data_IF_891308630216
#
_entry.id   IF_891308630216
#
_cell.length_a   1.000
_cell.length_b   1.000
_cell.length_c   1.000
_cell.angle_alpha   90.00
_cell.angle_beta   90.00
_cell.angle_gamma   90.00
#
_symmetry.space_group_name_H-M   'P 1'
#
loop_
_entity.id
_entity.type
_entity.pdbx_description
1 polymer ?
#
# COMPACT_ATOMS: atom_id res chain seq x y z
N UNK A 1 -3.83 25.21 19.42
CA UNK A 1 -3.18 24.29 19.98
C UNK A 1 -2.13 24.10 20.17
N UNK A 2 -1.20 24.28 21.38
CA UNK A 2 0.48 24.57 21.77
C UNK A 2 0.95 23.55 21.16
N UNK A 3 0.56 22.40 21.34
CA UNK A 3 1.25 21.45 21.33
C UNK A 3 1.39 21.07 19.52
N UNK A 4 0.36 21.41 18.98
CA UNK A 4 0.04 21.32 17.27
C UNK A 4 1.47 22.42 17.11
N UNK A 5 1.32 23.25 17.35
CA UNK A 5 2.57 24.06 17.17
C UNK A 5 3.86 24.21 17.57
N UNK A 6 4.15 23.55 18.19
CA UNK A 6 6.02 22.92 18.60
C UNK A 6 5.99 21.95 17.69
N UNK A 7 5.02 21.01 17.29
CA UNK A 7 5.42 19.72 16.54
C UNK A 7 5.98 20.48 14.59
N UNK A 8 5.46 21.57 14.34
CA UNK A 8 5.05 22.44 12.81
C UNK A 8 6.78 22.97 13.39
N UNK A 9 7.50 22.65 13.43
CA UNK A 9 9.10 22.68 13.60
C UNK A 9 9.73 21.63 14.03
N UNK A 10 9.21 20.73 13.73
CA UNK A 10 10.04 19.30 13.83
C UNK A 10 9.16 18.10 13.15
N UNK A 11 9.52 17.68 11.93
CA UNK A 11 9.29 16.75 10.99
C UNK A 11 8.55 15.67 12.23
N UNK A 12 7.75 15.12 12.22
CA UNK A 12 7.34 14.12 13.16
C UNK A 12 5.89 13.57 12.32
N UNK A 13 5.95 12.02 12.50
CA UNK A 13 4.52 11.43 11.71
C UNK A 13 4.13 10.80 13.06
N UNK A 14 4.12 11.62 14.14
CA UNK A 14 3.35 11.20 14.88
C UNK A 14 3.99 11.44 16.51
N UNK A 15 3.04 11.38 18.00
CA UNK A 15 3.72 12.15 18.90
C UNK A 15 2.93 10.52 19.94
N UNK A 16 3.92 10.32 20.87
CA UNK A 16 3.62 9.17 21.66
C UNK A 16 3.25 10.33 23.07
N UNK A 17 2.26 9.77 23.86
CA UNK A 17 1.30 10.17 24.56
C UNK A 17 2.00 9.25 25.83
N UNK A 18 2.61 9.83 26.91
CA UNK A 18 2.53 8.81 27.85
C UNK A 18 2.30 9.51 29.01
N UNK A 19 1.71 8.66 30.26
CA UNK A 19 1.56 8.57 31.69
C UNK A 19 3.12 8.91 32.03
N UNK A 20 2.72 10.34 32.85
CA UNK A 20 4.08 11.03 33.45
C UNK A 20 4.02 10.49 35.09
N UNK A 21 3.61 10.05 35.82
CA UNK A 21 3.50 9.31 36.64
C UNK A 21 4.82 8.31 36.64
N UNK A 22 5.84 8.21 37.51
CA UNK A 22 7.11 7.06 37.12
C UNK A 22 6.26 5.75 38.03
N UNK A 23 5.32 5.79 38.96
CA UNK A 23 4.98 4.66 39.50
C UNK A 23 3.63 4.03 38.99
N UNK A 24 3.16 5.00 38.46
CA UNK A 24 1.99 4.55 37.71
C UNK A 24 2.60 3.64 36.26
N UNK A 25 3.15 4.22 35.66
CA UNK A 25 4.24 3.42 34.52
C UNK A 25 4.50 2.22 34.91
N UNK A 26 5.53 1.89 36.11
CA UNK A 26 5.83 1.01 36.60
C UNK A 26 4.76 -0.14 36.72
N UNK A 27 3.48 0.50 37.67
CA UNK A 27 2.61 -0.95 37.72
C UNK A 27 2.01 -1.32 36.79
N UNK A 28 1.82 -0.57 35.05
CA UNK A 28 1.05 -0.49 34.13
C UNK A 28 1.82 -1.79 33.69
N UNK A 29 2.99 -1.38 33.70
CA UNK A 29 4.20 -2.37 32.73
C UNK A 29 4.36 -2.17 31.32
N UNK A 30 4.60 -3.42 30.50
CA UNK A 30 4.28 -3.62 29.17
C UNK A 30 3.84 -5.07 28.88
N UNK A 31 3.64 -4.99 27.53
CA UNK A 31 3.04 -5.90 27.10
C UNK A 31 4.04 -7.18 26.26
N UNK A 32 3.69 -8.20 26.02
CA UNK A 32 4.34 -9.58 25.84
C UNK A 32 5.32 -9.34 24.52
N UNK A 33 4.58 -8.17 23.81
CA UNK A 33 5.81 -7.40 22.47
C UNK A 33 6.25 -6.07 22.54
N UNK A 34 6.55 -6.47 24.21
CA UNK A 34 7.59 -5.16 24.58
C UNK A 34 7.10 -3.77 24.40
N UNK A 35 5.65 -3.49 23.90
CA UNK A 35 5.46 -2.37 24.05
C UNK A 35 5.14 -1.54 25.24
N UNK A 36 5.03 -0.05 25.69
CA UNK A 36 4.44 -0.01 26.90
C UNK A 36 2.85 0.38 27.09
N UNK A 37 3.01 -0.22 28.57
CA UNK A 37 1.32 -0.26 28.55
C UNK A 37 0.82 0.77 29.05
N UNK A 38 1.36 1.73 29.35
CA UNK A 38 1.08 3.45 29.77
C UNK A 38 1.27 4.46 28.69
N UNK A 39 1.44 4.05 27.30
CA UNK A 39 1.88 5.13 26.60
C UNK A 39 0.64 4.58 25.29
N UNK A 40 0.55 5.99 24.38
CA UNK A 40 -0.59 5.01 23.17
C UNK A 40 0.24 6.05 22.16
N UNK A 41 0.58 5.93 21.11
CA UNK A 41 1.04 6.35 19.57
C UNK A 41 -0.42 7.21 18.95
N UNK A 42 -0.61 8.56 19.06
CA UNK A 42 -1.18 9.52 18.16
C UNK A 42 -0.30 9.76 17.19
N UNK A 43 -0.99 9.46 15.59
CA UNK A 43 -0.82 9.65 14.38
C UNK A 43 -2.15 10.68 13.65
N UNK A 44 -1.84 11.74 13.44
CA UNK A 44 -2.90 12.38 12.88
C UNK A 44 -2.54 12.58 11.14
N UNK A 45 -3.35 12.02 10.38
CA UNK A 45 -3.61 11.81 9.11
C UNK A 45 -3.49 13.50 8.41
N UNK A 46 -3.72 14.34 8.95
CA UNK A 46 -3.58 15.80 8.48
C UNK A 46 -2.26 16.17 8.15
N UNK A 47 -1.08 15.34 9.58
CA UNK A 47 0.03 15.71 9.23
C UNK A 47 0.85 15.36 8.23
N UNK A 48 0.79 14.02 7.37
CA UNK A 48 1.27 13.37 6.47
C UNK A 48 1.27 14.28 4.83
N UNK A 49 2.40 14.19 4.74
CA UNK A 49 2.77 14.78 3.28
C UNK A 49 2.05 14.57 2.39
N UNK A 50 0.97 15.20 1.40
CA UNK A 50 0.14 14.66 -0.05
C UNK A 50 0.84 15.41 -0.80
N UNK A 51 1.12 14.82 -1.63
CA UNK A 51 0.85 15.42 -3.47
C UNK A 51 0.41 14.42 -4.18
N UNK A 52 0.03 15.76 -5.20
CA UNK A 52 -1.03 14.80 -6.63
C UNK A 52 -0.02 14.39 -7.56
N UNK A 53 0.15 13.23 -8.41
CA UNK A 53 0.26 12.92 -9.41
C UNK A 53 -0.20 12.37 -10.15
N UNK A 54 -0.08 12.07 -11.23
CA UNK A 54 -0.57 11.03 -12.31
C UNK A 54 0.14 9.79 -12.83
N UNK A 55 -0.91 8.91 -12.81
CA UNK A 55 -0.41 7.53 -13.11
C UNK A 55 0.11 7.33 -14.42
N UNK A 56 0.98 6.61 -13.97
CA UNK A 56 1.65 6.42 -15.59
C UNK A 56 0.75 4.30 -15.90
N UNK A 57 1.25 3.67 -15.74
CA UNK A 57 0.50 2.29 -15.44
C UNK A 57 0.35 1.93 -14.33
N UNK A 58 -0.26 0.55 -14.12
CA UNK A 58 -0.55 -0.45 -13.32
C UNK A 58 -0.20 -1.42 -13.92
N UNK A 59 1.30 -2.12 -12.65
CA UNK A 59 2.20 -2.80 -12.72
C UNK A 59 1.13 -4.65 -12.58
N UNK A 60 1.11 -5.74 -12.84
CA UNK A 60 -0.03 -6.87 -12.67
C UNK A 60 1.21 -7.71 -12.67
N UNK A 61 1.50 -8.48 -10.90
CA UNK A 61 2.23 -9.60 -11.45
C UNK A 61 1.65 -10.82 -10.18
N UNK A 62 1.64 -12.02 -10.63
CA UNK A 62 1.27 -12.99 -9.70
C UNK A 62 1.99 -13.92 -8.86
N UNK A 63 1.78 -13.81 -7.57
CA UNK A 63 1.94 -14.50 -6.45
C UNK A 63 2.13 -15.58 -6.64
N UNK A 64 2.91 -16.18 -5.42
CA UNK A 64 2.99 -17.79 -5.17
C UNK A 64 1.50 -18.56 -5.50
N UNK A 65 0.53 -17.67 -4.76
CA UNK A 65 -0.99 -18.64 -4.59
C UNK A 65 -1.21 -18.41 -5.67
N UNK A 66 -0.93 -17.47 -7.19
CA UNK A 66 -1.77 -17.41 -7.77
C UNK A 66 -2.51 -16.04 -8.18
N UNK A 67 -2.44 -15.07 -6.89
CA UNK A 67 -3.77 -13.47 -6.79
C UNK A 67 -2.33 -12.78 -7.53
N UNK A 68 -3.35 -12.08 -8.61
CA UNK A 68 -2.44 -10.94 -9.34
C UNK A 68 -2.48 -9.49 -8.37
N UNK A 69 -1.06 -9.38 -7.80
CA UNK A 69 -0.98 -8.13 -7.37
C UNK A 69 -0.72 -6.89 -8.23
N UNK A 70 -1.44 -6.18 -7.95
CA UNK A 70 -1.40 -4.68 -8.75
C UNK A 70 0.09 -3.46 -8.01
N UNK A 71 0.70 -3.07 -8.97
CA UNK A 71 1.55 -2.07 -8.52
C UNK A 71 1.17 -0.67 -9.04
N UNK A 72 0.95 0.32 -8.39
CA UNK A 72 0.27 1.76 -9.06
C UNK A 72 1.70 2.66 -9.21
N UNK A 73 2.04 2.55 -10.50
CA UNK A 73 3.43 3.16 -11.29
C UNK A 73 2.74 4.76 -11.76
N UNK A 74 3.52 5.57 -11.04
CA UNK A 74 3.10 7.19 -11.47
C UNK A 74 4.76 8.03 -11.46
N UNK A 75 4.19 8.89 -11.91
CA UNK A 75 5.00 10.12 -12.08
C UNK A 75 5.83 10.51 -10.85
N UNK A 76 7.19 11.09 -10.48
CA UNK A 76 8.11 11.14 -9.73
C UNK A 76 7.51 12.09 -9.10
N UNK A 77 7.53 11.96 -7.73
CA UNK A 77 7.21 12.39 -6.57
C UNK A 77 8.86 12.71 -5.37
N UNK A 78 9.01 14.05 -5.30
CA UNK A 78 10.01 13.79 -4.07
C UNK A 78 9.23 13.77 -2.58
N UNK A 79 10.05 12.28 -1.87
CA UNK A 79 9.28 12.52 -0.76
C UNK A 79 10.55 12.77 0.46
N UNK A 80 10.85 13.77 1.19
CA UNK A 80 12.19 13.87 1.83
C UNK A 80 13.22 13.66 1.39
N UNK A 81 13.80 14.30 -0.08
CA UNK A 81 14.79 13.98 -0.64
C UNK A 81 14.97 12.62 -1.41
N UNK A 82 13.65 11.62 -1.61
CA UNK A 82 14.02 10.27 -2.13
C UNK A 82 12.48 10.57 -2.93
N UNK A 83 12.68 10.06 -4.30
CA UNK A 83 12.23 10.09 -5.41
C UNK A 83 11.38 8.51 -5.38
N UNK A 84 9.78 8.82 -5.18
CA UNK A 84 9.15 7.71 -5.49
C UNK A 84 8.09 7.70 -7.32
N UNK A 85 8.00 6.81 -7.56
CA UNK A 85 7.47 6.25 -8.59
C UNK A 85 6.22 5.18 -8.82
N UNK A 86 6.17 4.65 -7.31
CA UNK A 86 5.70 3.31 -7.24
C UNK A 86 4.84 3.49 -5.86
N UNK A 87 3.79 2.81 -6.06
CA UNK A 87 3.41 2.31 -4.07
C UNK A 87 1.87 1.17 -4.74
N UNK A 88 2.01 0.26 -3.63
CA UNK A 88 0.82 -0.97 -3.64
C UNK A 88 -0.07 -0.36 -4.03
N UNK A 89 -0.87 -1.24 -5.04
CA UNK A 89 -2.29 -1.08 -5.70
C UNK A 89 -3.60 -2.19 -4.69
N UNK A 90 -2.26 -2.76 -3.48
CA UNK A 90 -3.11 -3.70 -2.76
C UNK A 90 -3.73 -5.15 -3.46
N UNK A 91 -4.86 -4.98 -4.11
CA UNK A 91 -5.64 -5.63 -4.85
C UNK A 91 -6.71 -5.38 -6.18
N UNK A 92 -6.89 -6.24 -7.05
CA UNK A 92 -7.93 -6.08 -8.13
C UNK A 92 -9.06 -4.94 -7.64
N UNK A 93 -10.04 -5.54 -6.40
CA UNK A 93 -10.94 -4.76 -5.80
C UNK A 93 -10.63 -3.31 -5.81
N UNK A 94 -9.45 -3.19 -4.85
CA UNK A 94 -8.65 -2.14 -4.83
C UNK A 94 -8.55 -1.12 -5.36
N UNK A 95 -8.07 -1.56 -6.87
CA UNK A 95 -7.96 -1.00 -8.16
C UNK A 95 -9.48 0.21 -8.40
N UNK A 96 -10.54 -0.90 -8.87
CA UNK A 96 -11.52 -1.06 -9.24
C UNK A 96 -12.54 0.04 -8.25
N UNK A 97 -12.55 -0.09 -6.96
CA UNK A 97 -13.35 0.62 -5.98
C UNK A 97 -13.12 2.22 -6.24
N UNK A 98 -11.18 2.24 -6.43
CA UNK A 98 -11.16 3.99 -5.96
C UNK A 98 -10.73 4.46 -7.47
N UNK A 99 -10.74 3.88 -8.73
CA UNK A 99 -11.26 4.07 -10.25
C UNK A 99 -9.55 4.78 -10.56
N UNK A 100 -8.65 3.51 -10.20
CA UNK A 100 -7.07 4.08 -10.18
C UNK A 100 -6.91 3.34 -11.86
N UNK A 101 -6.58 3.85 -12.69
CA UNK A 101 -6.26 3.29 -14.52
C UNK A 101 -5.09 4.62 -14.71
N UNK A 102 -3.90 4.11 -15.78
CA UNK A 102 -3.84 4.99 -16.45
C UNK A 102 -4.31 6.48 -16.82
N UNK A 103 -3.27 7.31 -16.51
CA UNK A 103 -3.55 8.66 -17.04
C UNK A 103 -4.51 9.35 -15.96
N UNK A 104 -5.22 9.04 -14.92
CA UNK A 104 -5.68 8.90 -13.53
C UNK A 104 -4.68 9.95 -12.78
N UNK A 105 -5.26 11.15 -11.87
CA UNK A 105 -4.55 11.49 -11.12
C UNK A 105 -5.06 11.11 -10.22
N UNK A 106 -4.18 10.96 -8.94
CA UNK A 106 -4.02 10.31 -7.69
C UNK A 106 -3.07 10.99 -6.54
N UNK A 107 -4.00 11.24 -5.25
CA UNK A 107 -2.92 11.86 -4.50
C UNK A 107 -1.87 10.95 -3.34
N UNK A 108 -0.46 10.82 -3.23
CA UNK A 108 -0.24 9.67 -2.62
C UNK A 108 0.23 10.46 -1.21
N UNK A 109 0.81 9.58 -0.42
CA UNK A 109 1.06 10.16 0.98
C UNK A 109 2.22 8.96 1.19
N UNK A 110 2.87 9.57 1.90
CA UNK A 110 3.94 8.39 2.94
C UNK A 110 3.36 8.56 4.28
N UNK A 111 3.73 7.24 4.69
CA UNK A 111 2.66 7.20 5.86
C UNK A 111 4.73 6.44 6.69
N UNK A 112 4.77 7.50 7.43
CA UNK A 112 5.78 7.07 8.54
C UNK A 112 6.74 6.10 8.43
N UNK A 113 8.27 6.56 8.19
CA UNK A 113 9.34 5.76 7.51
C UNK A 113 9.59 5.14 6.18
N UNK A 114 8.58 4.63 5.07
CA UNK A 114 9.10 4.59 3.93
C UNK A 114 8.20 4.33 2.92
N UNK A 115 6.99 3.50 3.18
CA UNK A 115 6.04 3.31 2.03
C UNK A 115 5.14 4.05 1.25
N UNK A 116 5.22 4.43 0.17
CA UNK A 116 4.15 5.45 -0.27
C UNK A 116 2.77 4.91 -0.30
N UNK A 117 1.97 5.40 -0.17
CA UNK A 117 0.35 4.91 -0.27
C UNK A 117 -0.68 6.08 -1.13
N UNK A 118 -1.46 4.82 -2.15
CA UNK A 118 -2.28 5.82 -2.36
C UNK A 118 -3.39 6.26 -1.55
N UNK A 119 -4.03 7.50 -1.46
CA UNK A 119 -5.35 7.82 -0.89
C UNK A 119 -6.51 8.19 -1.31
N UNK A 120 -6.48 8.68 -2.47
CA UNK A 120 -7.36 9.00 -2.97
C UNK A 120 -7.58 9.29 -4.63
N UNK A 121 -8.25 9.02 -5.52
CA UNK A 121 -8.06 9.05 -6.98
C UNK A 121 -9.21 10.98 -7.10
N UNK A 122 -8.47 11.58 -7.65
CA UNK A 122 -9.17 13.23 -8.23
C UNK A 122 -9.80 13.22 -10.07
N UNK A 123 -9.31 12.47 -10.50
CA UNK A 123 -9.67 12.51 -11.66
C UNK A 123 -9.60 11.24 -12.16
N UNK A 124 -10.08 10.80 -13.25
CA UNK A 124 -9.62 9.57 -14.42
C UNK A 124 -10.84 9.56 -15.47
N UNK A 125 -10.19 8.47 -16.88
CA UNK A 125 -11.02 8.96 -17.72
C UNK A 125 -12.05 7.19 -17.50
N UNK A 126 -13.59 8.00 -17.84
CA UNK A 126 -14.19 6.39 -17.71
C UNK A 126 -13.57 5.29 -19.19
N UNK A 127 -13.15 5.62 -19.62
CA UNK A 127 -12.94 4.87 -21.38
C UNK A 127 -11.16 3.76 -20.82
N UNK A 128 -10.44 5.64 -20.43
CA UNK A 128 -9.13 3.93 -19.68
C UNK A 128 -8.90 3.60 -19.01
N UNK A 129 -10.13 3.73 -17.83
CA UNK A 129 -10.68 3.01 -16.65
C UNK A 129 -11.14 1.46 -16.96
N UNK A 130 -12.48 1.42 -17.87
CA UNK A 130 -12.94 0.02 -18.71
C UNK A 130 -12.14 -0.86 -19.86
N UNK A 131 -10.97 0.32 -20.02
CA UNK A 131 -9.99 -1.01 -20.88
C UNK A 131 -8.75 -1.14 -19.80
N UNK A 132 -9.05 -0.72 -19.05
CA UNK A 132 -7.62 -1.23 -18.48
C UNK A 132 -8.92 -2.70 -17.35
N UNK A 133 -9.31 -2.47 -16.76
CA UNK A 133 -10.52 -3.08 -16.52
C UNK A 133 -10.46 -4.84 -17.51
N UNK A 134 -10.86 -4.60 -18.44
CA UNK A 134 -10.98 -5.66 -19.13
C UNK A 134 -9.60 -6.41 -19.49
N UNK A 135 -8.48 -5.49 -19.71
CA UNK A 135 -7.27 -5.91 -19.69
C UNK A 135 -6.71 -6.78 -18.32
N UNK A 136 -7.27 -6.03 -17.02
CA UNK A 136 -6.70 -7.05 -16.16
C UNK A 136 -7.35 -8.59 -15.86
N UNK A 137 -8.34 -8.94 -16.51
CA UNK A 137 -9.11 -9.86 -16.31
C UNK A 137 -7.94 -11.28 -17.12
N UNK A 138 -6.88 -10.53 -17.38
CA UNK A 138 -5.84 -11.68 -18.07
C UNK A 138 -4.46 -11.76 -17.38
N UNK A 139 -4.24 -12.94 -16.90
CA UNK A 139 -3.08 -13.48 -16.64
C UNK A 139 -1.60 -12.90 -17.56
N UNK A 140 -1.29 -11.78 -16.22
CA UNK A 140 0.18 -11.10 -17.61
C UNK A 140 0.90 -12.04 -17.59
N UNK A 141 1.38 -13.73 -17.23
CA UNK A 141 2.28 -14.62 -17.19
C UNK A 141 2.01 -15.16 -18.21
N UNK A 142 1.00 -15.77 -18.77
CA UNK A 142 0.32 -17.06 -18.80
C UNK A 142 -0.84 -16.61 -20.03
N UNK A 143 -1.44 -15.54 -19.62
CA UNK A 143 -2.40 -15.08 -20.29
C UNK A 143 -3.55 -15.67 -20.28
N UNK A 144 -3.95 -16.76 -19.29
CA UNK A 144 -5.16 -17.32 -19.48
C UNK A 144 -5.88 -16.38 -18.51
N UNK A 145 -7.82 -16.50 -18.52
CA UNK A 145 -8.32 -15.79 -18.04
C UNK A 145 -7.76 -15.64 -17.00
N UNK A 146 -8.04 -14.76 -15.49
CA UNK A 146 -8.33 -15.00 -14.49
C UNK A 146 -9.58 -14.99 -13.15
N UNK A 147 -10.01 -15.60 -12.80
CA UNK A 147 -11.21 -15.71 -12.03
C UNK A 147 -11.15 -15.05 -10.48
N UNK A 148 -12.13 -14.24 -10.32
CA UNK A 148 -12.20 -13.77 -8.96
C UNK A 148 -12.22 -14.88 -7.34
N UNK A 149 -11.34 -14.43 -6.77
CA UNK A 149 -11.87 -15.24 -5.04
C UNK A 149 -12.92 -15.48 -4.27
N UNK A 150 -13.24 -16.09 -3.54
CA UNK A 150 -14.49 -15.93 -3.59
C UNK A 150 -15.22 -15.09 -2.43
N UNK A 151 -14.10 -13.78 -2.04
CA UNK A 151 -13.82 -12.70 -1.61
C UNK A 151 -14.66 -11.51 -2.31
N UNK A 152 -14.23 -11.98 -3.94
CA UNK A 152 -14.17 -10.82 -4.88
C UNK A 152 -13.34 -9.64 -4.65
N UNK A 153 -12.04 -9.78 -3.85
CA UNK A 153 -10.75 -9.31 -3.27
C UNK A 153 -10.00 -9.29 -4.87
N UNK A 154 -9.63 -10.45 -4.61
CA UNK A 154 -8.23 -10.84 -5.39
C UNK A 154 -8.75 -11.43 -6.98
N UNK A 155 -8.27 -11.40 -8.16
CA UNK A 155 -8.36 -12.38 -9.87
C UNK A 155 -7.10 -12.82 -8.99
N UNK A 156 -7.40 -14.35 -9.45
CA UNK A 156 -6.78 -15.32 -9.15
C UNK A 156 -6.30 -15.94 -10.74
N UNK A 157 -4.86 -16.44 -11.26
CA UNK A 157 -4.66 -17.26 -11.71
C UNK A 157 -4.78 -18.64 -11.43
N UNK A 158 -5.66 -19.74 -12.37
CA UNK A 158 -6.31 -21.16 -12.08
C UNK A 158 -5.48 -21.81 -12.87
N UNK A 159 -4.48 -21.70 -13.41
CA UNK A 159 -3.84 -22.44 -14.43
C UNK A 159 -2.79 -22.84 -13.86
N UNK A 160 -2.74 -23.90 -13.79
CA UNK A 160 -1.08 -24.67 -12.38
C UNK A 160 0.04 -24.78 -13.50
N UNK A 161 0.02 -24.55 -14.65
CA UNK A 161 1.40 -24.70 -15.27
C UNK A 161 1.66 -22.96 -15.76
N UNK A 162 1.20 -22.01 -15.03
CA UNK A 162 1.52 -20.64 -14.42
C UNK A 162 3.34 -20.89 -14.35
N UNK A 163 4.17 -20.03 -15.27
CA UNK A 163 5.27 -19.90 -15.20
C UNK A 163 5.91 -19.25 -13.72
N UNK A 164 5.01 -17.79 -13.76
CA UNK A 164 5.30 -16.96 -12.44
C UNK A 164 5.21 -17.18 -11.11
N UNK A 165 4.19 -18.16 -11.20
CA UNK A 165 3.37 -18.33 -9.49
C UNK A 165 4.21 -19.96 -9.94
N UNK A 166 4.93 -20.67 -10.61
CA UNK A 166 6.17 -21.57 -10.16
C UNK A 166 7.08 -20.87 -9.67
N UNK A 167 7.73 -20.05 -10.25
CA UNK A 167 8.80 -19.11 -9.84
C UNK A 167 8.96 -18.79 -8.12
N UNK A 168 7.60 -17.78 -8.08
CA UNK A 168 7.39 -17.56 -6.87
C UNK A 168 7.08 -18.78 -5.97
N UNK A 169 6.51 -19.77 -5.78
CA UNK A 169 6.39 -20.94 -5.54
C UNK A 169 8.25 -21.01 -4.70
N UNK A 170 9.08 -21.55 -5.89
CA UNK A 170 10.23 -21.78 -5.78
C UNK A 170 10.92 -21.09 -4.74
N UNK A 171 10.72 -19.43 -5.13
CA UNK A 171 11.72 -18.45 -4.42
C UNK A 171 11.00 -18.75 -2.84
N UNK A 172 9.83 -18.66 -2.55
CA UNK A 172 9.08 -18.29 -1.42
C UNK A 172 9.89 -20.06 -0.78
N UNK A 173 9.69 -21.28 -1.52
CA UNK A 173 10.61 -22.22 -0.80
C UNK A 173 12.37 -21.93 0.24
N UNK A 174 12.80 -21.56 -0.86
CA UNK A 174 14.43 -21.22 -0.79
C UNK A 174 14.60 -20.14 0.17
N UNK A 175 13.55 -18.93 -0.03
CA UNK A 175 13.64 -17.83 1.52
C UNK A 175 12.89 -18.04 2.53
N UNK A 176 12.67 -19.97 3.08
CA UNK A 176 11.62 -20.10 4.11
C UNK A 176 12.53 -21.32 4.69
N UNK A 177 13.36 -21.91 4.14
CA UNK A 177 13.84 -22.94 4.28
C UNK A 177 15.88 -22.71 4.57
N UNK A 178 16.59 -21.63 4.28
CA UNK A 178 17.41 -21.12 3.99
C UNK A 178 18.06 -19.68 4.71
#
# INVERSE_FOLDING_TARGET
NELFDLTKNFKCDGLVIEVDDKNIRNALGRLPNGNPRYAIAYKNPDWQERYTTKVTSIEWGISKDGKSKPVIVFEPVEFDGATVTRCTGYNAKYIIDNHICPNAYIVVTRSGDVIPKHLETLKYSVECFEGMCDSMMFCPSCGEPLRWDANLTDLVCVNPNCDEKAVKQLVYFFATWC
#
